data_IF_313650027980
#
_entry.id   IF_313650027980
#
_cell.length_a   1.000
_cell.length_b   1.000
_cell.length_c   1.000
_cell.angle_alpha   90.00
_cell.angle_beta   90.00
_cell.angle_gamma   90.00
#
_symmetry.space_group_name_H-M   'P 1'
#
loop_
_entity.id
_entity.type
_entity.pdbx_description
1 polymer ?
#
# COMPACT_ATOMS: atom_id res chain seq x y z
N UNK A 1 -24.45 12.48 13.24
CA UNK A 1 -24.08 12.02 12.42
C UNK A 1 -22.63 11.59 12.01
N UNK A 2 -22.27 10.11 12.13
CA UNK A 2 -20.65 9.88 12.23
C UNK A 2 -20.12 9.54 10.48
N UNK A 3 -19.11 11.14 10.87
CA UNK A 3 -18.43 11.27 9.54
C UNK A 3 -17.29 9.60 9.56
N UNK A 4 -17.71 8.65 9.10
CA UNK A 4 -16.70 7.30 9.10
C UNK A 4 -15.48 8.37 8.58
N UNK A 5 -14.59 8.50 9.53
CA UNK A 5 -13.31 9.18 9.24
C UNK A 5 -12.47 7.42 8.39
N UNK A 6 -13.05 7.26 7.17
CA UNK A 6 -12.51 5.95 6.70
C UNK A 6 -10.89 6.08 6.39
N UNK A 7 -10.13 5.66 7.40
CA UNK A 7 -8.51 5.74 7.75
C UNK A 7 -8.24 4.62 7.01
N UNK A 8 -7.74 4.58 5.76
CA UNK A 8 -7.30 3.35 4.73
C UNK A 8 -6.09 2.89 5.38
N UNK A 9 -6.56 1.30 6.21
CA UNK A 9 -5.69 0.30 6.86
C UNK A 9 -5.10 -0.16 5.94
N UNK A 10 -3.40 0.17 5.33
CA UNK A 10 -2.99 -0.40 4.57
C UNK A 10 -2.63 -1.93 5.07
N UNK A 11 -2.31 -2.51 6.23
CA UNK A 11 -1.83 -3.76 6.80
C UNK A 11 -3.28 -4.36 6.25
N UNK A 12 -4.42 -4.36 6.64
CA UNK A 12 -5.91 -4.73 6.54
C UNK A 12 -6.00 -5.12 4.89
N UNK A 13 -5.78 -4.10 4.07
CA UNK A 13 -5.86 -3.82 2.91
C UNK A 13 -4.68 -5.27 2.19
N UNK A 14 -3.87 -5.37 2.35
CA UNK A 14 -2.91 -5.60 1.76
C UNK A 14 -3.21 -7.47 2.50
N UNK A 15 -3.59 -7.69 3.63
CA UNK A 15 -3.89 -8.94 3.87
C UNK A 15 -5.19 -9.24 3.40
N UNK A 16 -6.41 -8.41 3.47
CA UNK A 16 -7.59 -9.14 2.76
C UNK A 16 -7.57 -9.22 1.25
N UNK A 17 -7.28 -8.39 0.54
CA UNK A 17 -7.01 -8.18 -0.55
C UNK A 17 -5.93 -8.98 -1.66
N UNK A 18 -4.88 -8.98 -0.87
CA UNK A 18 -3.70 -9.70 -1.74
C UNK A 18 -3.25 -11.12 -1.01
N UNK A 19 -4.03 -11.14 0.07
CA UNK A 19 -3.64 -12.73 0.78
C UNK A 19 -2.67 -12.62 1.73
N UNK A 20 -1.69 -11.12 2.08
CA UNK A 20 -0.28 -11.26 2.91
C UNK A 20 -0.89 -11.57 4.10
N UNK A 21 0.38 -12.68 4.71
CA UNK A 21 -0.33 -12.62 5.96
C UNK A 21 0.55 -11.58 6.83
N UNK A 22 -0.20 -10.98 7.96
CA UNK A 22 0.38 -9.91 8.60
C UNK A 22 1.83 -9.64 8.91
N UNK A 23 2.30 -10.95 9.34
CA UNK A 23 3.80 -10.77 9.73
C UNK A 23 4.54 -10.90 8.85
N UNK A 24 4.60 -10.71 7.49
CA UNK A 24 5.31 -10.18 6.49
C UNK A 24 5.23 -8.78 6.22
N UNK A 25 3.56 -8.35 6.39
CA UNK A 25 3.72 -6.62 5.86
C UNK A 25 4.34 -5.88 7.58
N UNK A 26 5.79 -5.74 7.03
CA UNK A 26 6.84 -4.99 7.92
C UNK A 26 7.31 -4.03 7.01
N UNK A 27 7.59 -2.93 7.41
CA UNK A 27 7.84 -1.55 7.20
C UNK A 27 9.21 -2.04 5.70
N UNK A 28 10.20 -2.73 6.36
CA UNK A 28 11.39 -2.87 5.71
C UNK A 28 11.10 -4.43 4.54
N UNK A 29 10.11 -4.84 4.50
CA UNK A 29 9.41 -5.61 3.58
C UNK A 29 9.04 -5.07 1.97
N UNK A 30 10.10 -5.60 1.08
CA UNK A 30 9.76 -5.28 -0.54
C UNK A 30 8.78 -5.65 -0.86
N UNK A 31 7.76 -4.68 -1.35
CA UNK A 31 6.56 -5.00 -2.06
C UNK A 31 6.74 -5.77 -3.55
N UNK A 32 7.61 -5.57 -4.55
CA UNK A 32 8.38 -6.98 -5.07
C UNK A 32 8.34 -7.89 -4.85
N UNK A 33 9.51 -7.90 -4.39
CA UNK A 33 10.19 -8.75 -3.81
C UNK A 33 9.72 -10.10 -2.76
N UNK A 34 9.38 -9.72 -1.67
CA UNK A 34 8.75 -9.88 -0.43
C UNK A 34 7.35 -10.21 -0.07
N UNK A 35 6.65 -9.42 -0.61
CA UNK A 35 4.76 -9.15 -0.64
C UNK A 35 4.27 -9.74 -1.99
N UNK A 36 5.51 -9.79 -3.47
CA UNK A 36 4.80 -10.07 -4.74
C UNK A 36 3.91 -9.66 -5.02
N UNK A 37 4.08 -8.15 -4.92
CA UNK A 37 2.91 -6.96 -5.53
C UNK A 37 3.69 -6.67 -6.80
N UNK A 38 2.80 -6.41 -8.01
CA UNK A 38 2.93 -5.85 -8.59
C UNK A 38 2.99 -4.52 -9.16
N UNK A 39 3.29 -3.52 -9.80
CA UNK A 39 3.27 -1.75 -9.79
C UNK A 39 1.39 -1.95 -9.73
N UNK A 40 1.03 -2.52 -10.31
CA UNK A 40 -0.32 -2.52 -10.95
C UNK A 40 -1.00 -3.17 -9.73
N UNK A 41 -0.42 -3.70 -8.76
CA UNK A 41 -1.12 -3.34 -7.38
C UNK A 41 -0.91 -2.16 -6.44
N UNK A 42 0.37 -1.75 -6.50
CA UNK A 42 0.82 -0.69 -5.89
C UNK A 42 0.06 0.19 -6.53
N UNK A 43 0.06 0.55 -7.91
CA UNK A 43 -1.46 1.79 -8.18
C UNK A 43 -2.70 1.54 -7.81
N UNK A 44 -3.37 0.17 -7.46
CA UNK A 44 -4.65 -0.37 -6.52
C UNK A 44 -4.57 0.08 -5.27
N UNK A 45 -3.79 -0.01 -4.73
CA UNK A 45 -3.21 0.38 -3.23
C UNK A 45 -3.75 2.22 -2.96
N UNK A 46 -2.62 2.31 -4.01
CA UNK A 46 -2.64 4.21 -3.81
C UNK A 46 -3.77 5.03 -4.42
N UNK A 47 -4.70 3.88 -5.08
CA UNK A 47 -6.26 4.66 -5.52
C UNK A 47 -7.04 4.34 -4.38
N UNK A 48 -6.75 3.36 -3.60
CA UNK A 48 -7.91 3.07 -2.78
C UNK A 48 -7.79 3.93 -1.22
N UNK A 49 -6.43 4.13 -1.21
CA UNK A 49 -5.94 5.26 -0.46
C UNK A 49 -6.33 6.56 -0.51
N UNK A 50 -7.18 6.95 -1.81
CA UNK A 50 -7.22 8.43 -2.59
C UNK A 50 -6.57 8.66 -3.00
N UNK A 51 -4.71 8.32 -3.53
CA UNK A 51 -3.91 8.72 -4.31
C UNK A 51 -3.98 8.23 -5.62
N UNK A 52 -4.97 8.97 -6.49
CA UNK A 52 -5.64 8.00 -7.80
C UNK A 52 -4.76 8.99 -9.16
N UNK A 53 -3.80 10.63 -8.57
CA UNK A 53 -3.31 11.03 -9.70
C UNK A 53 -1.52 11.16 -9.18
N UNK A 54 -1.12 9.18 -8.61
CA UNK A 54 0.49 9.48 -8.63
C UNK A 54 1.14 9.45 -9.89
N UNK A 55 2.45 10.16 -9.90
CA UNK A 55 3.09 10.02 -11.19
C UNK A 55 4.23 9.04 -11.09
N UNK A 56 4.04 8.08 -12.15
CA UNK A 56 4.94 6.95 -12.56
C UNK A 56 6.54 6.73 -11.75
N UNK A 57 7.15 8.12 -11.87
CA UNK A 57 8.56 8.25 -11.02
C UNK A 57 8.24 8.63 -9.35
N UNK A 58 7.04 8.82 -8.83
CA UNK A 58 6.49 8.28 -7.75
C UNK A 58 6.25 7.13 -7.19
N UNK A 59 5.33 6.20 -8.05
CA UNK A 59 5.73 4.88 -7.87
C UNK A 59 6.83 4.15 -8.06
N UNK A 60 7.86 4.91 -8.75
CA UNK A 60 8.51 3.65 -8.49
C UNK A 60 10.01 4.04 -7.55
N UNK A 61 9.66 5.01 -6.61
CA UNK A 61 10.40 5.52 -5.05
C UNK A 61 9.72 4.57 -4.41
N UNK A 62 8.80 4.36 -4.65
CA UNK A 62 7.93 3.03 -3.59
C UNK A 62 8.37 1.67 -3.29
N UNK A 63 9.06 1.76 -2.91
CA UNK A 63 9.75 -0.34 -3.03
C UNK A 63 9.27 -0.93 -1.72
N UNK A 64 9.71 -1.00 -0.55
CA UNK A 64 9.05 -1.45 0.34
C UNK A 64 7.63 -0.62 1.23
N UNK A 65 7.06 -1.23 2.44
CA UNK A 65 6.01 -0.94 3.04
C UNK A 65 6.19 0.03 3.87
N UNK A 66 7.18 0.29 4.45
CA UNK A 66 7.57 1.54 5.02
C UNK A 66 7.31 2.92 4.09
N UNK A 67 8.31 2.85 2.58
CA UNK A 67 8.16 3.58 1.59
C UNK A 67 6.76 4.08 1.52
N UNK A 68 5.24 3.29 1.35
CA UNK A 68 4.38 3.26 1.35
C UNK A 68 3.26 3.89 2.32
N UNK A 69 3.67 3.53 3.81
CA UNK A 69 3.09 4.09 4.64
C UNK A 69 3.57 5.66 4.95
N UNK A 70 4.50 5.97 4.60
CA UNK A 70 5.18 7.17 4.45
C UNK A 70 4.93 8.07 3.45
N UNK A 71 4.48 7.34 2.16
CA UNK A 71 3.58 8.13 0.94
C UNK A 71 2.49 8.41 1.39
N UNK A 72 1.24 7.79 2.02
CA UNK A 72 0.20 7.79 2.62
C UNK A 72 -0.05 8.81 4.22
N UNK A 73 0.71 9.18 4.35
CA UNK A 73 0.80 10.45 5.48
C UNK A 73 0.64 11.59 5.10
#
# INVERSE_FOLDING_TARGET
MAKSTNTFDLKEYLSERHRIPHNLIVPEANLFHDLNLTEYDLKQVLEQAGEAHVSEDEVRKIKTVGDLEVYLQ
#
